data_IF_443909315746
#
_entry.id   IF_443909315746
#
_cell.length_a   1.000
_cell.length_b   1.000
_cell.length_c   1.000
_cell.angle_alpha   90.00
_cell.angle_beta   90.00
_cell.angle_gamma   90.00
#
_symmetry.space_group_name_H-M   'P 1'
#
loop_
_entity.id
_entity.type
_entity.pdbx_description
1 polymer ?
#
# COMPACT_ATOMS: atom_id res chain seq x y z
N UNK A 1 2.27 -6.50 23.14
CA UNK A 1 1.85 -6.70 22.28
C UNK A 1 2.15 -8.35 21.55
N UNK A 2 1.25 -9.26 20.99
CA UNK A 2 1.94 -10.40 20.45
C UNK A 2 2.03 -10.28 19.08
N UNK A 3 3.71 -11.02 19.03
CA UNK A 3 4.38 -10.88 17.29
C UNK A 3 3.61 -11.09 16.19
N UNK A 4 2.46 -12.79 16.77
CA UNK A 4 1.75 -12.74 15.92
C UNK A 4 0.66 -11.70 15.28
N UNK A 5 0.36 -10.76 15.89
CA UNK A 5 -0.64 -9.38 15.73
C UNK A 5 0.35 -8.74 14.27
N UNK A 6 1.82 -8.60 14.80
CA UNK A 6 2.78 -7.56 14.13
C UNK A 6 2.95 -8.35 12.85
N UNK A 7 2.52 -9.74 12.47
CA UNK A 7 2.84 -10.48 11.39
C UNK A 7 1.68 -10.37 10.58
N UNK A 8 0.99 -10.77 11.35
CA UNK A 8 -0.75 -9.94 10.27
C UNK A 8 -0.66 -9.17 10.27
N UNK A 9 -0.67 -7.84 10.59
CA UNK A 9 -0.49 -6.18 10.20
C UNK A 9 -0.13 -6.24 8.83
N UNK A 10 1.67 -7.00 9.39
CA UNK A 10 2.48 -7.41 7.82
C UNK A 10 1.89 -7.19 6.56
N UNK A 11 1.30 -8.81 6.92
CA UNK A 11 1.17 -9.51 5.53
C UNK A 11 -0.59 -8.60 5.16
N UNK A 12 -0.95 -8.24 5.90
CA UNK A 12 -2.16 -6.85 5.46
C UNK A 12 -1.34 -5.81 4.34
N UNK A 13 -0.78 -5.29 5.38
CA UNK A 13 0.06 -3.86 4.96
C UNK A 13 0.51 -3.78 2.94
N UNK A 14 1.18 -5.58 3.43
CA UNK A 14 1.97 -6.51 1.60
C UNK A 14 0.28 -6.64 0.64
N UNK A 15 -0.51 -7.10 1.43
CA UNK A 15 -1.38 -7.46 0.48
C UNK A 15 -2.31 -6.04 -0.16
N UNK A 16 -3.00 -5.36 0.94
CA UNK A 16 -3.37 -4.09 0.17
C UNK A 16 -2.66 -3.24 -0.51
N UNK A 17 -1.49 -3.03 -0.05
CA UNK A 17 -0.39 -2.38 -0.67
C UNK A 17 0.01 -2.50 -1.83
N UNK A 18 0.09 -4.07 -3.07
CA UNK A 18 -0.04 -4.63 -3.72
C UNK A 18 -1.07 -4.28 -5.02
N UNK A 19 -2.19 -4.23 -3.86
CA UNK A 19 -3.66 -3.96 -4.79
C UNK A 19 -3.67 -2.70 -4.84
N UNK A 20 -3.38 -2.07 -4.29
CA UNK A 20 -3.34 -0.61 -4.32
C UNK A 20 -2.75 -0.38 -5.50
N UNK A 21 -1.44 -0.81 -5.60
CA UNK A 21 -0.48 -0.58 -6.82
C UNK A 21 -0.98 -0.85 -8.10
N UNK A 22 -1.64 -2.13 -8.03
CA UNK A 22 -2.01 -3.21 -9.24
C UNK A 22 -2.83 -2.17 -9.89
N UNK A 23 -3.93 -2.16 -8.98
CA UNK A 23 -4.75 -0.94 -9.53
C UNK A 23 -4.77 0.54 -9.78
N UNK A 24 -3.80 1.24 -9.82
CA UNK A 24 -3.28 2.37 -9.94
C UNK A 24 -2.78 2.23 -10.91
N UNK A 25 -1.87 1.01 -11.38
CA UNK A 25 -0.93 0.83 -12.01
C UNK A 25 -1.97 0.56 -13.81
N UNK A 26 -2.79 -0.08 -13.62
CA UNK A 26 -3.69 -0.16 -14.35
C UNK A 26 -4.87 0.53 -14.71
N UNK A 27 -4.94 1.88 -13.83
CA UNK A 27 -6.05 3.08 -13.58
C UNK A 27 -5.22 3.68 -14.88
N UNK A 28 -3.70 4.38 -13.86
CA UNK A 28 -2.84 5.25 -14.37
C UNK A 28 -2.21 5.01 -15.80
N UNK A 29 -1.86 3.50 -16.15
CA UNK A 29 -1.73 2.95 -17.75
C UNK A 29 -2.83 3.86 -18.65
N UNK A 30 -3.75 4.06 -18.36
CA UNK A 30 -4.96 4.63 -19.61
C UNK A 30 -5.05 5.82 -19.66
N UNK A 31 -4.22 6.81 -18.46
CA UNK A 31 -4.18 7.96 -18.75
C UNK A 31 -2.74 8.41 -18.75
N UNK A 32 -2.61 7.86 -18.50
CA UNK A 32 -0.43 8.58 -18.69
C UNK A 32 0.17 7.71 -19.80
N UNK A 33 0.69 8.67 -20.45
CA UNK A 33 1.10 7.77 -21.65
C UNK A 33 2.48 7.61 -21.58
N UNK A 34 3.46 8.18 -20.82
CA UNK A 34 4.87 7.93 -19.74
C UNK A 34 4.77 6.43 -18.86
N UNK A 35 5.50 5.74 -19.33
CA UNK A 35 5.57 4.32 -18.53
C UNK A 35 5.72 4.39 -17.11
N UNK A 36 6.85 5.41 -17.10
CA UNK A 36 8.32 4.99 -15.93
C UNK A 36 7.07 6.20 -15.19
N UNK A 37 6.15 7.26 -15.03
CA UNK A 37 5.55 7.84 -14.84
C UNK A 37 4.55 7.19 -13.76
N UNK A 38 3.50 6.44 -14.40
CA UNK A 38 2.47 5.81 -13.76
C UNK A 38 3.05 4.69 -13.18
N UNK A 39 4.00 4.46 -13.06
CA UNK A 39 4.73 3.49 -12.46
C UNK A 39 5.20 3.90 -10.73
N UNK A 40 5.68 5.09 -11.00
CA UNK A 40 6.69 5.71 -9.75
C UNK A 40 5.25 5.88 -8.61
N UNK A 41 4.39 6.72 -9.78
CA UNK A 41 3.19 7.34 -8.89
C UNK A 41 2.43 5.98 -8.06
N UNK A 42 2.00 4.52 -8.61
CA UNK A 42 1.39 3.21 -8.22
C UNK A 42 2.37 3.34 -7.20
N UNK A 43 3.18 3.34 -7.11
CA UNK A 43 4.51 2.66 -5.86
C UNK A 43 4.19 3.41 -5.14
N UNK A 44 4.13 5.00 -5.16
CA UNK A 44 3.98 5.81 -3.92
C UNK A 44 2.60 5.45 -3.13
N UNK A 45 1.77 5.29 -4.23
CA UNK A 45 0.54 5.03 -3.50
C UNK A 45 0.12 3.77 -2.51
N UNK A 46 1.14 2.88 -3.22
CA UNK A 46 1.54 0.97 -2.59
C UNK A 46 1.27 1.81 -1.35
N UNK A 47 3.14 2.13 -1.17
CA UNK A 47 3.77 2.62 0.31
C UNK A 47 3.31 3.69 0.55
N UNK A 48 2.36 4.39 0.49
CA UNK A 48 1.21 5.33 1.33
C UNK A 48 0.25 4.65 2.49
N UNK A 49 -0.63 3.00 1.24
CA UNK A 49 -1.43 2.70 2.06
C UNK A 49 -0.97 1.84 3.02
N UNK A 50 0.43 1.83 2.98
CA UNK A 50 1.48 0.80 4.26
C UNK A 50 1.19 1.74 5.37
N UNK A 51 1.69 2.97 5.54
CA UNK A 51 1.98 4.12 6.21
C UNK A 51 0.72 4.35 7.09
N UNK A 52 -0.43 4.26 6.54
CA UNK A 52 -1.80 4.66 6.96
C UNK A 52 -2.07 3.01 7.89
N UNK A 53 -1.83 2.08 7.11
CA UNK A 53 -2.30 0.92 7.76
C UNK A 53 -1.36 0.19 9.25
N UNK A 54 -0.35 0.80 9.17
CA UNK A 54 0.63 0.71 10.59
C UNK A 54 0.49 1.89 11.42
N UNK A 55 0.00 3.44 11.38
CA UNK A 55 -0.15 4.50 12.12
C UNK A 55 -2.16 4.28 12.77
N UNK A 56 -2.95 3.10 11.77
CA UNK A 56 -4.17 3.01 12.57
C UNK A 56 -4.21 1.40 13.51
N UNK A 57 -2.75 1.01 13.08
CA UNK A 57 -2.59 -0.28 14.05
C UNK A 57 -2.51 0.35 15.52
N UNK A 58 -1.35 1.00 15.34
CA UNK A 58 -0.59 1.93 16.38
C UNK A 58 -1.82 2.69 17.29
N UNK A 59 -2.65 3.11 16.89
CA UNK A 59 -3.42 4.09 17.25
C UNK A 59 -4.72 3.59 17.75
N UNK A 60 -4.77 2.19 17.57
CA UNK A 60 -6.08 0.92 18.06
C UNK A 60 -5.18 0.81 19.17
N UNK A 61 -4.05 0.45 19.35
CA UNK A 61 -3.44 -0.16 20.67
C UNK A 61 -2.80 0.65 21.77
N UNK A 62 -3.17 1.78 21.83
CA UNK A 62 -2.73 2.84 22.60
C UNK A 62 -3.93 3.61 22.97
#
# INVERSE_FOLDING_TARGET
>A
MNTLNDLVIFLVMIFIGGITWFVSNVALSKVISNQRAYEVISIILGLSVGVIIIMNSWNLTY
#
